data_IF_429019055714
#
_entry.id   IF_429019055714
#
_cell.length_a   1.000
_cell.length_b   1.000
_cell.length_c   1.000
_cell.angle_alpha   90.00
_cell.angle_beta   90.00
_cell.angle_gamma   90.00
#
_symmetry.space_group_name_H-M   'P 1'
#
loop_
_entity.id
_entity.type
_entity.pdbx_description
1 polymer ?
#
# COMPACT_ATOMS: atom_id res chain seq x y z
N UNK A 1 -5.61 -7.88 11.33
CA UNK A 1 -6.09 -6.49 10.61
C UNK A 1 -4.75 -5.40 10.58
N UNK A 2 -5.10 -4.71 9.44
CA UNK A 2 -3.96 -3.65 9.47
C UNK A 2 -4.43 -1.85 9.27
N UNK A 3 -3.48 -1.32 10.18
CA UNK A 3 -3.22 0.34 10.02
C UNK A 3 -2.42 0.57 9.02
N UNK A 4 -2.97 1.74 8.44
CA UNK A 4 -2.14 2.70 7.49
C UNK A 4 -1.78 3.74 7.89
N UNK A 5 -0.53 4.41 8.30
CA UNK A 5 -0.52 5.77 8.80
C UNK A 5 0.60 6.24 7.43
N UNK A 6 -0.22 7.39 7.04
CA UNK A 6 0.57 8.23 5.79
C UNK A 6 1.27 9.26 6.16
N UNK A 7 2.15 9.72 5.94
CA UNK A 7 2.66 11.09 6.44
C UNK A 7 3.45 11.78 4.73
N UNK A 8 2.72 13.20 4.23
CA UNK A 8 3.32 13.99 3.95
C UNK A 8 4.57 14.46 4.01
N UNK A 9 5.91 14.10 2.81
CA UNK A 9 7.05 14.91 2.27
C UNK A 9 6.83 16.14 2.12
N UNK A 10 8.03 16.37 3.21
CA UNK A 10 8.39 18.28 2.40
C UNK A 10 6.99 19.03 2.83
N UNK A 11 6.10 18.87 3.68
CA UNK A 11 4.89 19.52 3.71
C UNK A 11 5.27 21.32 3.84
N UNK A 12 5.97 21.87 4.29
CA UNK A 12 6.93 22.81 4.61
C UNK A 12 6.70 23.57 3.49
N UNK A 13 7.29 22.63 2.51
CA UNK A 13 7.51 23.38 1.04
C UNK A 13 6.57 23.41 -0.16
N UNK A 14 5.82 22.08 0.14
CA UNK A 14 5.24 21.47 -1.11
C UNK A 14 3.53 21.98 -0.94
N UNK A 15 2.98 22.55 0.02
CA UNK A 15 1.61 23.02 0.09
C UNK A 15 1.04 21.62 0.75
N UNK A 16 -0.26 21.63 1.02
CA UNK A 16 -0.99 20.81 1.70
C UNK A 16 -1.71 19.65 0.62
N UNK A 17 -1.33 18.58 0.54
CA UNK A 17 -1.61 17.05 -0.87
C UNK A 17 -2.67 16.38 0.15
N UNK A 18 -2.93 16.47 1.24
CA UNK A 18 -3.66 15.57 2.25
C UNK A 18 -4.95 15.74 1.24
N UNK A 19 -6.04 16.28 0.55
CA UNK A 19 -7.53 16.30 -0.01
C UNK A 19 -7.32 15.50 -1.12
N UNK A 20 -5.92 15.37 -1.92
CA UNK A 20 -6.07 14.54 -3.31
C UNK A 20 -5.70 13.63 -3.02
N UNK A 21 -5.11 13.24 -1.52
CA UNK A 21 -4.38 11.85 -1.26
C UNK A 21 -6.04 11.26 -0.59
N UNK A 22 -6.93 11.52 -0.08
CA UNK A 22 -7.51 11.37 0.43
C UNK A 22 -8.81 11.50 -0.75
N UNK A 23 -9.14 11.77 -1.40
CA UNK A 23 -10.02 12.10 -2.83
C UNK A 23 -9.51 10.50 -3.73
N UNK A 24 -8.00 10.24 -4.07
CA UNK A 24 -7.54 9.21 -4.03
C UNK A 24 -7.92 7.86 -3.98
N UNK A 25 -7.72 7.60 -2.54
CA UNK A 25 -8.34 6.47 -1.80
C UNK A 25 -9.47 6.20 -1.05
N UNK A 26 -10.54 7.28 -1.84
CA UNK A 26 -12.01 7.05 -1.39
C UNK A 26 -12.68 5.78 -1.85
N UNK A 27 -11.83 5.27 -2.90
CA UNK A 27 -12.81 3.79 -3.32
C UNK A 27 -12.67 2.94 -3.00
N UNK A 28 -10.95 2.91 -2.37
CA UNK A 28 -10.56 1.79 -1.11
C UNK A 28 -11.32 0.69 -0.37
N UNK A 29 -11.76 -0.18 -0.34
CA UNK A 29 -12.70 -0.67 0.92
C UNK A 29 -12.01 -0.94 1.90
N UNK A 30 -12.16 -0.22 3.00
CA UNK A 30 -11.74 0.08 4.04
C UNK A 30 -12.79 -0.19 5.26
N UNK A 31 -12.15 -0.63 6.25
CA UNK A 31 -13.04 -0.57 7.70
C UNK A 31 -13.16 0.65 8.19
N UNK A 32 -12.05 1.34 8.43
CA UNK A 32 -12.17 2.49 8.71
C UNK A 32 -11.72 3.14 7.52
N UNK A 33 -12.60 4.45 7.12
CA UNK A 33 -11.67 5.18 5.56
C UNK A 33 -10.61 5.63 6.02
N UNK A 34 -9.45 6.64 5.23
CA UNK A 34 -8.76 6.69 5.42
C UNK A 34 -9.42 8.47 5.99
N UNK A 35 -8.76 9.14 7.25
CA UNK A 35 -9.22 10.42 7.31
C UNK A 35 -7.57 10.82 7.83
N UNK A 36 -7.93 12.15 8.13
CA UNK A 36 -6.24 13.09 8.78
C UNK A 36 -6.86 13.20 10.03
N UNK A 37 -5.57 12.78 10.47
CA UNK A 37 -5.72 12.68 11.82
C UNK A 37 -4.74 13.55 12.67
N UNK A 38 -3.25 14.22 12.32
CA UNK A 38 -2.63 15.35 12.98
C UNK A 38 -2.39 16.11 11.88
N UNK A 39 -1.99 16.96 11.49
CA UNK A 39 -0.80 18.05 10.26
C UNK A 39 -1.50 17.25 9.19
N UNK A 40 -0.26 16.62 8.23
CA UNK A 40 -0.13 16.15 7.64
C UNK A 40 -0.22 14.86 7.33
N UNK A 41 -0.74 14.20 8.58
CA UNK A 41 -0.72 12.69 8.66
C UNK A 41 -2.38 12.05 8.59
N UNK A 42 -2.29 11.21 7.64
CA UNK A 42 -3.40 10.45 7.46
C UNK A 42 -3.76 9.15 7.66
N UNK A 43 -4.31 8.43 8.62
CA UNK A 43 -4.55 6.89 8.71
C UNK A 43 -5.84 6.77 8.54
N UNK A 44 -5.79 5.10 8.17
CA UNK A 44 -7.48 4.67 7.59
C UNK A 44 -6.65 3.04 8.30
N UNK A 45 -7.85 2.01 8.66
CA UNK A 45 -7.63 0.89 9.15
C UNK A 45 -8.36 -0.47 8.28
N UNK A 46 -7.82 -1.35 7.46
CA UNK A 46 -8.19 -2.65 6.72
C UNK A 46 -7.68 -3.85 7.48
N UNK A 47 -9.09 -4.39 6.42
CA UNK A 47 -8.80 -5.94 6.88
C UNK A 47 -8.21 -6.68 5.83
N UNK A 48 -8.55 -6.43 4.83
CA UNK A 48 -7.49 -6.70 3.26
C UNK A 48 -6.20 -6.97 3.39
N UNK A 49 -5.66 -7.94 3.08
CA UNK A 49 -4.20 -7.66 2.88
C UNK A 49 -3.80 -7.11 1.69
N UNK A 50 -4.69 -7.41 0.21
CA UNK A 50 -4.90 -6.81 -0.96
C UNK A 50 -5.12 -5.27 -1.02
N UNK A 51 -5.89 -4.84 -0.38
CA UNK A 51 -6.75 -3.38 0.10
C UNK A 51 -5.10 -2.99 0.44
N UNK A 52 -4.33 -3.49 1.44
CA UNK A 52 -3.20 -2.48 2.03
C UNK A 52 -2.27 -2.51 0.96
N UNK A 53 -1.83 -3.56 -0.06
CA UNK A 53 -1.13 -3.97 -1.30
C UNK A 53 -1.34 -2.69 -2.01
N UNK A 54 -2.75 -2.50 -2.47
CA UNK A 54 -3.12 -1.74 -3.58
C UNK A 54 -3.06 0.10 -3.00
N UNK A 55 -3.18 0.11 -1.81
CA UNK A 55 -3.03 1.34 -0.65
C UNK A 55 -1.91 2.00 -0.97
N UNK A 56 -1.03 0.96 -0.63
CA UNK A 56 0.51 1.29 -0.44
C UNK A 56 1.20 1.41 -2.29
N UNK A 57 0.90 0.87 -2.87
CA UNK A 57 1.26 1.03 -4.25
C UNK A 57 0.73 2.36 -4.69
N UNK A 58 -0.48 2.96 -4.63
CA UNK A 58 -1.21 3.95 -4.86
C UNK A 58 -0.22 5.26 -4.70
N UNK A 59 0.18 5.26 -2.92
CA UNK A 59 0.51 6.24 -2.35
C UNK A 59 1.96 6.43 -3.16
N UNK A 60 2.54 5.37 -3.44
CA UNK A 60 4.22 5.04 -3.75
C UNK A 60 3.66 5.66 -5.11
N UNK A 61 3.15 5.42 -5.77
CA UNK A 61 3.15 6.04 -7.42
C UNK A 61 2.80 7.49 -7.29
N UNK A 62 2.46 8.34 -6.56
CA UNK A 62 2.29 9.92 -5.80
C UNK A 62 3.49 10.63 -5.57
N UNK A 63 4.35 9.26 -4.52
CA UNK A 63 5.81 10.18 -4.61
C UNK A 63 6.05 10.93 -3.39
N UNK A 64 5.04 11.60 -2.95
CA UNK A 64 4.69 12.74 -1.85
C UNK A 64 4.94 12.18 -0.52
N UNK A 65 4.88 10.99 -0.21
CA UNK A 65 4.46 10.49 0.89
C UNK A 65 4.96 9.63 1.65
N UNK A 66 5.87 9.55 2.97
CA UNK A 66 5.99 8.03 3.50
C UNK A 66 4.92 7.25 4.19
N UNK A 67 4.75 5.95 3.86
CA UNK A 67 3.69 5.00 4.19
C UNK A 67 4.38 3.95 5.17
N UNK A 68 3.81 3.81 6.58
CA UNK A 68 3.62 2.77 7.24
C UNK A 68 2.43 1.88 7.60
N UNK A 69 2.83 0.57 7.48
CA UNK A 69 1.92 -0.47 7.72
C UNK A 69 2.17 -1.15 8.79
N UNK A 70 0.95 -0.80 10.06
CA UNK A 70 1.02 -1.45 10.92
C UNK A 70 0.14 -2.90 10.97
N UNK A 71 1.10 -4.10 11.29
CA UNK A 71 0.13 -5.38 11.96
C UNK A 71 -0.61 -5.45 13.07
N UNK A 72 -1.12 -6.19 12.92
CA UNK A 72 -1.85 -6.40 14.58
C UNK A 72 -3.11 -6.17 15.15
N UNK A 73 -3.30 -6.48 16.19
CA UNK A 73 -4.92 -5.93 16.58
C UNK A 73 -5.24 -4.68 16.89
N UNK A 74 -6.69 -4.33 16.62
CA UNK A 74 -7.31 -3.27 16.98
C UNK A 74 -8.15 -3.21 18.22
N UNK A 75 -8.55 -2.34 19.03
CA UNK A 75 -8.81 -2.54 20.06
C UNK A 75 -10.89 -2.95 19.08
N UNK A 76 -11.61 -3.46 19.74
CA UNK A 76 -13.27 -3.36 19.96
C UNK A 76 -13.61 -3.23 20.78
N UNK A 77 -15.07 -2.52 20.53
CA UNK A 77 -15.46 -2.28 19.31
C UNK A 77 -14.81 -1.16 18.57
N UNK A 78 -14.68 -1.32 17.07
CA UNK A 78 -14.31 -0.14 16.30
C UNK A 78 -15.14 1.21 16.69
N UNK A 79 -14.39 2.50 16.64
CA UNK A 79 -15.36 3.35 16.70
C UNK A 79 -15.45 3.81 15.07
N UNK A 80 -16.57 5.05 14.99
CA UNK A 80 -16.40 5.17 13.73
C UNK A 80 -15.30 6.19 12.39
N UNK A 81 -14.00 6.48 13.94
CA UNK A 81 -13.07 7.39 12.88
C UNK A 81 -11.95 6.75 13.30
N UNK A 82 -10.82 6.42 12.15
CA UNK A 82 -9.51 5.89 12.80
C UNK A 82 -8.98 7.00 13.60
N UNK A 83 -9.24 8.01 14.21
CA UNK A 83 -8.77 9.16 15.07
C UNK A 83 -9.34 8.67 16.31
N UNK A 84 -10.15 7.82 16.86
CA UNK A 84 -10.48 7.38 18.19
C UNK A 84 -10.35 5.85 17.94
N UNK A 85 -10.05 4.96 17.38
CA UNK A 85 -9.53 3.77 17.32
C UNK A 85 -7.71 3.70 17.73
N UNK A 86 -7.56 2.70 18.02
CA UNK A 86 -6.38 2.04 19.42
C UNK A 86 -5.85 0.86 19.27
N UNK A 87 -4.88 0.42 19.70
CA UNK A 87 -4.27 -0.75 19.94
C UNK A 87 -3.14 -0.81 19.07
N UNK A 88 -2.61 -2.33 19.33
CA UNK A 88 -1.06 -2.60 18.79
C UNK A 88 -0.90 -2.41 17.47
N UNK A 89 -1.75 -2.07 16.25
CA UNK A 89 -1.70 -2.23 14.88
C UNK A 89 -1.35 -0.46 14.62
N UNK A 90 -2.23 0.18 15.46
CA UNK A 90 -1.85 1.61 15.08
C UNK A 90 0.01 2.22 15.53
N UNK A 91 0.38 1.23 17.32
CA UNK A 91 1.18 1.57 17.36
C UNK A 91 2.19 1.04 16.46
N UNK A 92 2.12 -0.22 15.73
CA UNK A 92 2.86 -0.85 14.62
C UNK A 92 3.20 0.11 13.97
N UNK A 93 1.82 1.06 13.24
CA UNK A 93 1.88 1.77 11.78
C UNK A 93 2.71 3.10 12.34
N UNK A 94 2.66 3.78 13.26
CA UNK A 94 3.39 4.46 14.01
C UNK A 94 4.91 4.50 13.41
N UNK A 95 5.65 3.41 13.71
CA UNK A 95 6.68 2.87 14.13
C UNK A 95 7.67 2.59 12.79
N UNK A 96 6.17 1.96 12.05
CA UNK A 96 6.79 1.81 10.47
C UNK A 96 7.09 3.41 9.62
N UNK A 97 5.96 4.08 9.96
CA UNK A 97 6.07 5.50 9.00
C UNK A 97 7.25 6.11 9.57
N UNK A 98 7.62 6.31 10.93
CA UNK A 98 8.73 6.87 11.51
C UNK A 98 10.34 5.92 10.82
N UNK A 99 10.00 4.65 10.80
CA UNK A 99 11.18 4.05 9.50
C UNK A 99 11.16 4.37 7.98
N UNK A 100 9.57 4.49 7.64
CA UNK A 100 9.75 4.76 6.44
C UNK A 100 10.31 6.10 5.93
N UNK A 101 10.31 7.42 7.09
CA UNK A 101 11.12 8.63 6.81
C UNK A 101 12.35 8.76 6.51
N UNK A 102 13.30 7.50 7.15
CA UNK A 102 14.87 7.61 7.28
C UNK A 102 14.86 6.45 6.39
N UNK A 103 14.29 6.46 4.98
CA UNK A 103 14.60 5.31 4.30
C UNK A 103 15.48 5.17 2.94
N UNK A 104 16.32 6.75 3.14
CA UNK A 104 16.84 7.12 2.32
C UNK A 104 16.24 7.14 0.89
N UNK A 105 17.31 6.67 0.05
CA UNK A 105 16.82 6.42 -1.53
C UNK A 105 16.11 5.12 -1.76
N UNK A 106 15.07 4.28 -0.37
CA UNK A 106 14.68 3.43 -1.00
C UNK A 106 13.00 3.73 -1.44
N UNK A 107 12.49 3.21 -1.54
CA UNK A 107 10.78 3.36 -1.67
C UNK A 107 10.53 3.51 0.18
N UNK A 108 9.72 4.51 0.14
CA UNK A 108 9.71 5.66 1.37
C UNK A 108 8.12 4.15 2.08
N UNK A 109 8.30 2.97 2.34
CA UNK A 109 7.66 2.23 2.80
C UNK A 109 7.90 1.41 3.99
N UNK A 110 7.69 1.05 4.88
CA UNK A 110 7.91 0.35 5.69
C UNK A 110 6.58 -0.89 6.60
N UNK A 111 6.76 -1.90 7.05
CA UNK A 111 5.82 -2.46 7.69
C UNK A 111 6.34 -3.38 8.99
N UNK A 112 5.59 -3.10 9.94
CA UNK A 112 5.94 -3.34 11.27
C UNK A 112 4.60 -4.08 12.30
N UNK A 113 4.94 -4.23 13.47
CA UNK A 113 4.01 -5.27 14.25
C UNK A 113 3.67 -7.32 14.37
N UNK A 114 4.36 -7.40 13.51
CA UNK A 114 4.41 -9.26 13.41
C UNK A 114 6.51 -9.28 12.69
N UNK A 115 6.45 -10.81 13.77
CA UNK A 115 7.62 -11.55 13.53
C UNK A 115 7.84 -11.30 11.64
N UNK A 116 6.53 -11.40 10.75
CA UNK A 116 6.43 -11.47 9.48
C UNK A 116 6.24 -10.75 8.46
N UNK A 117 6.74 -9.26 9.20
CA UNK A 117 6.41 -7.78 8.94
C UNK A 117 7.69 -7.41 7.92
N UNK A 118 9.02 -7.71 8.00
CA UNK A 118 9.85 -7.80 7.54
C UNK A 118 9.72 -8.66 5.76
N UNK A 119 9.49 -9.59 6.09
CA UNK A 119 9.08 -10.04 4.71
C UNK A 119 8.16 -9.54 3.27
N UNK A 120 7.25 -8.81 4.33
CA UNK A 120 6.18 -8.23 3.31
C UNK A 120 6.59 -6.71 2.80
N UNK A 121 7.37 -6.69 3.99
CA UNK A 121 8.08 -5.10 3.99
C UNK A 121 9.23 -5.42 2.07
N UNK A 122 10.05 -6.30 2.44
CA UNK A 122 11.03 -6.31 1.66
C UNK A 122 10.42 -6.59 -0.36
N UNK A 123 9.47 -7.18 -0.24
CA UNK A 123 7.89 -7.72 -1.21
C UNK A 123 7.58 -5.58 -1.77
N UNK A 124 7.19 -5.43 -0.85
CA UNK A 124 6.34 -4.17 -0.86
C UNK A 124 7.91 -2.96 -1.44
N UNK A 125 8.57 -2.54 -0.93
CA UNK A 125 9.63 -2.19 -1.54
C UNK A 125 10.48 -1.96 -2.92
N UNK A 126 10.41 -3.93 -3.13
CA UNK A 126 10.63 -4.13 -4.64
C UNK A 126 9.75 -3.60 -5.74
N UNK A 127 8.58 -3.59 -5.32
CA UNK A 127 7.75 -3.19 -6.33
C UNK A 127 7.16 -1.51 -6.07
N UNK A 128 7.51 -0.81 -4.81
CA UNK A 128 7.83 0.38 -4.74
C UNK A 128 8.45 0.67 -5.82
N UNK A 129 10.04 0.30 -6.26
CA UNK A 129 11.27 0.72 -6.84
C UNK A 129 10.96 0.54 -8.34
N UNK A 130 10.40 -0.59 -8.97
CA UNK A 130 9.66 -1.02 -9.80
C UNK A 130 8.71 0.75 -10.43
N UNK A 131 7.73 0.75 -9.46
CA UNK A 131 6.76 1.92 -9.40
C UNK A 131 7.79 3.44 -9.67
N UNK A 132 8.94 3.37 -8.92
CA UNK A 132 9.43 4.63 -8.78
C UNK A 132 9.97 5.18 -10.44
N UNK A 133 10.66 3.84 -10.58
CA UNK A 133 11.20 3.92 -11.82
C UNK A 133 10.83 4.49 -13.23
N UNK A 134 9.63 4.95 -12.83
CA UNK A 134 8.58 4.70 -14.51
C UNK A 134 8.74 6.23 -14.61
N UNK A 135 8.63 6.55 -15.70
CA UNK A 135 8.34 7.69 -16.50
C UNK A 135 6.93 8.15 -16.51
N UNK A 136 6.53 9.37 -16.79
CA UNK A 136 5.32 10.29 -16.89
C UNK A 136 4.80 9.98 -18.51
N UNK A 137 5.88 9.74 -19.39
CA UNK A 137 5.59 8.73 -20.75
C UNK A 137 4.98 7.12 -20.50
N UNK A 138 5.43 6.45 -20.03
CA UNK A 138 5.44 5.36 -19.16
C UNK A 138 3.99 5.16 -18.63
N UNK A 139 4.01 6.20 -17.45
CA UNK A 139 2.26 6.31 -17.02
C UNK A 139 0.98 6.41 -17.48
N UNK A 140 1.61 7.64 -18.63
CA UNK A 140 0.65 8.02 -19.32
C UNK A 140 -0.30 6.75 -20.46
N UNK A 141 0.80 5.77 -20.80
CA UNK A 141 0.66 4.63 -21.47
C UNK A 141 -0.43 3.56 -20.72
N UNK A 142 0.28 3.33 -19.56
CA UNK A 142 -0.11 1.88 -18.64
C UNK A 142 -1.63 2.38 -18.09
N UNK A 143 -1.83 3.78 -18.28
CA UNK A 143 -3.19 4.06 -17.42
C UNK A 143 -4.38 3.64 -18.11
N UNK A 144 -3.52 3.11 -19.59
CA UNK A 144 -4.73 2.50 -20.75
C UNK A 144 -4.86 1.49 -20.79
N UNK A 145 -3.69 1.01 -20.12
CA UNK A 145 -3.74 -0.51 -20.54
C UNK A 145 -4.33 -1.81 -18.72
N UNK A 146 -5.37 -2.46 -19.01
CA UNK A 146 -5.51 -3.52 -18.40
C UNK A 146 -4.72 -4.51 -17.94
N UNK A 147 -4.02 -4.67 -16.93
CA UNK A 147 -3.29 -5.89 -16.36
C UNK A 147 -3.86 -7.76 -17.24
N UNK A 148 -3.75 -8.51 -17.29
CA UNK A 148 -4.26 -9.74 -17.59
C UNK A 148 -5.09 -9.93 -18.74
N UNK A 149 -5.48 -8.79 -19.23
CA UNK A 149 -6.37 -8.60 -20.17
C UNK A 149 -5.94 -8.29 -21.90
N UNK A 150 -6.57 -9.48 -22.57
CA UNK A 150 -6.16 -9.75 -23.38
C UNK A 150 -6.28 -8.84 -24.86
N UNK A 151 -5.51 -8.12 -25.71
CA UNK A 151 -5.83 -6.95 -26.44
C UNK A 151 -6.20 -5.47 -25.60
N UNK A 152 -5.61 -5.32 -24.56
CA UNK A 152 -5.87 -4.22 -24.08
C UNK A 152 -4.51 -3.11 -24.38
N UNK A 153 -3.47 -3.87 -24.84
CA UNK A 153 -2.28 -2.62 -25.39
C UNK A 153 -2.21 -2.41 -27.24
N UNK A 154 -3.56 -3.18 -27.37
CA UNK A 154 -3.63 -2.65 -28.76
C UNK A 154 -5.05 -1.30 -28.58
N UNK A 155 -5.48 -1.61 -27.83
CA UNK A 155 -7.02 -0.91 -27.47
C UNK A 155 -6.20 0.37 -26.91
N UNK A 156 -5.32 0.48 -26.38
CA UNK A 156 -4.24 1.44 -25.35
C UNK A 156 -3.38 2.61 -26.46
N UNK A 157 -2.69 1.72 -27.81
CA UNK A 157 -2.60 1.99 -28.80
C UNK A 157 -3.24 2.84 -29.90
N UNK A 158 -4.56 2.15 -30.03
CA UNK A 158 -5.56 2.91 -30.70
C UNK A 158 -5.59 4.40 -30.59
N UNK A 159 -6.21 4.39 -29.11
CA UNK A 159 -6.56 5.41 -27.86
C UNK A 159 -5.67 6.38 -27.53
N UNK A 160 -4.19 6.24 -28.18
CA UNK A 160 -2.94 7.15 -27.75
C UNK A 160 -2.78 7.36 -29.29
N UNK A 161 -3.30 7.41 -30.54
CA UNK A 161 -2.38 7.52 -31.47
C UNK A 161 -0.86 6.80 -32.11
N UNK A 162 -0.48 6.15 -31.04
CA UNK A 162 0.76 5.59 -31.16
C UNK A 162 1.11 3.95 -31.55
N UNK A 163 2.16 3.07 -32.29
CA UNK A 163 2.35 1.82 -32.43
C UNK A 163 1.89 0.74 -31.64
N UNK A 164 1.23 -0.32 -31.04
CA UNK A 164 1.07 -1.38 -30.30
C UNK A 164 2.60 -1.88 -29.77
N UNK A 165 3.70 -1.60 -31.02
CA UNK A 165 5.15 -2.04 -30.40
C UNK A 165 5.18 -0.96 -29.53
N UNK A 166 5.14 0.46 -29.81
CA UNK A 166 5.51 1.51 -28.49
C UNK A 166 5.25 1.36 -27.18
N UNK A 167 3.47 0.65 -26.88
CA UNK A 167 3.04 0.52 -25.90
C UNK A 167 3.57 -0.74 -25.41
N UNK A 168 3.64 -2.10 -25.89
CA UNK A 168 4.33 -2.99 -25.56
C UNK A 168 5.74 -2.81 -24.98
N UNK A 169 6.79 -1.85 -25.58
CA UNK A 169 7.73 -1.71 -25.22
C UNK A 169 7.71 -0.89 -23.99
N UNK A 170 6.74 0.09 -23.19
CA UNK A 170 6.33 1.15 -22.45
C UNK A 170 6.07 -0.52 -21.61
N UNK A 171 4.93 -1.04 -21.66
CA UNK A 171 4.43 -2.41 -20.75
C UNK A 171 5.87 -2.89 -20.06
N UNK A 172 6.77 -3.60 -20.89
CA UNK A 172 8.05 -4.48 -20.46
C UNK A 172 8.79 -3.53 -19.60
N UNK A 173 9.05 -2.24 -20.22
CA UNK A 173 10.34 -1.26 -19.89
C UNK A 173 9.72 -1.20 -18.29
N UNK A 174 8.22 -0.51 -18.09
CA UNK A 174 7.74 -0.59 -16.45
C UNK A 174 7.56 -1.50 -15.63
N UNK A 175 7.77 -2.94 -16.02
CA UNK A 175 7.55 -3.95 -15.28
C UNK A 175 6.51 -4.12 -15.05
N UNK A 176 4.94 -3.52 -15.63
CA UNK A 176 4.04 -3.79 -15.65
C UNK A 176 3.74 -5.02 -14.97
N UNK A 177 3.28 -6.12 -16.02
CA UNK A 177 3.06 -7.18 -15.74
C UNK A 177 3.89 -8.10 -14.76
N UNK A 178 4.75 -7.52 -14.17
CA UNK A 178 5.81 -8.45 -13.17
C UNK A 178 5.29 -7.41 -11.69
N UNK A 179 4.73 -6.62 -11.60
CA UNK A 179 3.81 -5.52 -10.73
C UNK A 179 2.70 -6.28 -10.39
N UNK A 180 2.19 -6.44 -11.60
CA UNK A 180 0.84 -7.30 -11.28
C UNK A 180 0.75 -8.76 -10.64
N UNK A 181 1.33 -9.34 -11.45
CA UNK A 181 2.17 -10.77 -10.96
C UNK A 181 2.27 -10.61 -9.50
N UNK A 182 3.37 -9.99 -9.29
CA UNK A 182 3.84 -9.95 -7.53
C UNK A 182 2.51 -9.08 -6.73
N UNK A 183 1.81 -8.48 -7.04
CA UNK A 183 0.60 -7.87 -5.76
C UNK A 183 0.12 -9.01 -4.88
N UNK A 184 -0.51 -10.28 -5.59
CA UNK A 184 -0.76 -11.37 -5.08
C UNK A 184 0.25 -11.94 -3.64
N UNK A 185 1.39 -11.79 -4.34
CA UNK A 185 2.54 -12.64 -3.39
C UNK A 185 2.81 -11.57 -2.27
N UNK A 186 2.79 -10.15 -2.16
CA UNK A 186 2.57 -9.11 -1.34
C UNK A 186 1.54 -9.19 -0.17
N UNK A 187 0.11 -9.65 -0.73
CA UNK A 187 -0.75 -9.64 0.21
C UNK A 187 -0.64 -10.76 1.03
N UNK A 188 -0.09 -11.62 0.57
CA UNK A 188 -0.11 -13.15 1.13
C UNK A 188 1.14 -13.06 2.16
N UNK A 189 2.05 -12.59 2.25
CA UNK A 189 3.04 -12.15 3.16
C UNK A 189 2.75 -10.96 3.77
N UNK A 190 1.77 -9.95 3.43
CA UNK A 190 0.91 -9.42 4.58
C UNK A 190 0.18 -10.24 5.42
N UNK A 191 -0.55 -10.93 4.73
CA UNK A 191 -1.51 -11.61 5.43
C UNK A 191 -0.64 -12.94 6.56
N UNK A 192 0.48 -13.34 6.09
CA UNK A 192 1.27 -14.02 6.96
C UNK A 192 1.30 -13.57 8.03
N UNK A 193 1.72 -11.95 7.93
CA UNK A 193 2.25 -10.93 9.19
C UNK A 193 1.24 -11.10 9.73
N UNK A 194 0.36 -10.60 9.76
CA UNK A 194 -1.20 -10.83 10.27
C UNK A 194 -1.51 -12.28 11.40
N UNK A 195 -1.31 -13.10 10.77
CA UNK A 195 -1.54 -14.68 11.62
C UNK A 195 -0.42 -14.89 12.72
N UNK A 196 0.78 -14.17 11.75
CA UNK A 196 2.31 -14.20 13.05
C UNK A 196 1.64 -13.13 14.55
N UNK A 197 1.18 -12.24 14.01
CA UNK A 197 0.82 -11.27 14.87
C UNK A 197 -0.51 -11.73 16.13
N UNK A 198 -1.58 -12.08 15.14
CA UNK A 198 -2.51 -12.72 16.49
C UNK A 198 -1.82 -14.02 17.25
N UNK A 199 -0.66 -14.62 17.02
CA UNK A 199 -0.15 -15.32 17.60
C UNK A 199 -0.97 -17.16 17.71
N UNK A 200 -0.36 -18.13 18.43
CA UNK A 200 -1.11 -19.54 18.36
C UNK A 200 -2.58 -19.13 18.92
N UNK A 201 -3.74 -19.93 17.70
CA UNK A 201 -5.07 -19.70 18.07
C UNK A 201 -5.45 -20.70 19.77
N UNK A 202 -5.66 -20.01 20.74
CA UNK A 202 -5.46 -20.94 22.07
C UNK A 202 -6.44 -21.81 22.72
N UNK A 203 -7.73 -21.99 21.36
CA UNK A 203 -8.51 -22.48 21.41
C UNK A 203 -8.42 -23.92 21.61
N UNK A 204 -7.27 -24.71 21.05
CA UNK A 204 -7.22 -26.52 21.14
C UNK A 204 -6.72 -26.33 22.74
N UNK A 205 -6.54 -25.95 23.50
CA UNK A 205 -5.99 -27.03 24.96
C UNK A 205 -7.03 -26.78 25.99
N UNK A 206 -8.45 -27.18 25.60
CA UNK A 206 -9.32 -27.50 26.31
C UNK A 206 -9.99 -28.65 26.37
N UNK A 207 -9.48 -29.51 25.82
CA UNK A 207 -9.99 -30.86 26.17
C UNK A 207 -8.83 -32.28 26.63
N UNK A 208 -8.68 -32.02 27.59
CA UNK A 208 -7.89 -33.79 28.29
C UNK A 208 -7.99 -32.90 30.07
N UNK A 209 -8.91 -33.06 30.69
CA UNK A 209 -9.25 -32.88 32.08
C UNK A 209 -10.55 -33.78 32.46
#
# INVERSE_FOLDING_TARGET
MFVLTIDQRNSQGSGDKVPQLLAALADLPMLLAFERSVGDEIQGVCESALTVTDAVLQVLRDGNWYVGVGVGGVHEPLPSSPREAGGPAFVAARQAVERAKKSGDRPPVAVAGSPGAPDAEAVLVLLGRLIAERTDAEWRILQHVDPGKWGSQTAAARRLGISSQAVSKAVRRAGWQEEWAARPAAAVLLERADNLAAGPDTTERRTDG
#
